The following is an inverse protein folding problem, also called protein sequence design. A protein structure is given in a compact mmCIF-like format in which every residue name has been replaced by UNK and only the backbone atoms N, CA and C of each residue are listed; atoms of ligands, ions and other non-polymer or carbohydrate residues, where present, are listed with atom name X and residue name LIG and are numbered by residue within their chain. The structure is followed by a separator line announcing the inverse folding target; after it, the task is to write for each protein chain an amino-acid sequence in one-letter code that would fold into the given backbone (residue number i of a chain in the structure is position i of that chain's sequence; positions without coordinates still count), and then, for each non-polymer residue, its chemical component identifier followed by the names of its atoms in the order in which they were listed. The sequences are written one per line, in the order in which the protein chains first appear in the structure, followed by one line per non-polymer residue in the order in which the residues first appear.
data_IF_742566128950
#
_entry.id   IF_742566128950
#
_cell.length_a   1.000
_cell.length_b   1.000
_cell.length_c   1.000
_cell.angle_alpha   90.00
_cell.angle_beta   90.00
_cell.angle_gamma   90.00
#
_symmetry.space_group_name_H-M   'P 1'
#
loop_
_entity.id
_entity.type
_entity.pdbx_description
1 polymer ?
#
# COMPACT_ATOMS: atom_id res chain seq x y z
N UNK A 1 -20.94 -13.63 -6.42
CA UNK A 1 -19.57 -13.62 -6.53
C UNK A 1 -18.66 -13.48 -5.11
N UNK A 2 -17.90 -15.05 -5.28
CA UNK A 2 -16.96 -14.32 -3.99
C UNK A 2 -15.56 -14.43 -4.19
N UNK A 3 -15.04 -12.83 -4.08
CA UNK A 3 -13.22 -12.70 -4.89
C UNK A 3 -12.50 -12.31 -3.33
N UNK A 4 -11.77 -13.57 -2.62
CA UNK A 4 -11.16 -13.49 -1.29
C UNK A 4 -9.78 -12.79 -2.30
N UNK A 5 -9.63 -11.75 -2.13
CA UNK A 5 -8.58 -10.84 -2.41
C UNK A 5 -7.62 -11.30 -0.55
N UNK A 6 -5.87 -11.89 -1.57
CA UNK A 6 -5.08 -12.20 -1.05
C UNK A 6 -4.25 -11.81 -0.63
N UNK A 7 -3.96 -10.53 -1.36
CA UNK A 7 -3.16 -9.44 -0.75
C UNK A 7 -3.04 -8.01 -1.90
N UNK A 8 -2.86 -7.19 -1.37
CA UNK A 8 -2.99 -5.70 -2.51
C UNK A 8 -0.97 -5.67 -2.10
N UNK A 9 -0.68 -4.93 -3.02
CA UNK A 9 0.64 -4.48 -3.17
C UNK A 9 0.22 -2.92 -4.16
N UNK A 10 0.68 -1.72 -3.58
CA UNK A 10 1.03 -0.72 -4.05
C UNK A 10 2.39 -0.19 -4.50
N UNK A 11 2.32 0.27 -5.69
CA UNK A 11 3.69 1.25 -6.05
C UNK A 11 3.55 2.48 -6.38
N UNK A 12 4.56 3.07 -5.97
CA UNK A 12 4.55 4.66 -5.60
C UNK A 12 5.70 5.29 -6.02
N UNK A 13 5.66 6.12 -6.53
CA UNK A 13 7.14 7.16 -6.60
C UNK A 13 7.39 7.76 -5.48
N UNK A 14 8.51 8.11 -5.56
CA UNK A 14 9.52 9.18 -4.06
C UNK A 14 8.67 10.21 -3.99
N UNK A 15 8.09 10.40 -5.24
CA UNK A 15 8.42 12.41 -5.23
C UNK A 15 6.75 12.58 -4.15
N UNK A 16 5.96 13.75 -3.97
CA UNK A 16 5.35 13.82 -2.80
C UNK A 16 4.07 13.63 -3.49
N UNK A 17 3.83 13.83 -5.26
CA UNK A 17 2.23 14.00 -5.62
C UNK A 17 1.94 12.00 -5.69
N UNK A 18 2.87 11.05 -5.17
CA UNK A 18 2.22 9.80 -5.48
C UNK A 18 1.45 9.42 -3.97
N UNK A 19 2.01 10.25 -3.09
CA UNK A 19 1.07 9.67 -1.82
C UNK A 19 0.34 9.55 -1.38
N UNK A 20 -0.86 9.95 -2.45
CA UNK A 20 -2.46 9.83 -2.07
C UNK A 20 -2.64 8.67 -2.05
N UNK A 21 -2.51 7.41 -3.36
CA UNK A 21 -2.54 6.06 -3.27
C UNK A 21 -2.40 5.34 -2.28
N UNK A 22 -1.38 5.48 -1.85
CA UNK A 22 -1.00 4.50 -0.33
C UNK A 22 -2.07 4.49 0.58
N UNK A 23 -2.30 6.18 0.70
CA UNK A 23 -2.83 6.57 1.94
C UNK A 23 -4.57 5.88 1.51
N UNK A 24 -5.13 5.97 0.26
CA UNK A 24 -6.04 5.75 -0.55
C UNK A 24 -6.50 3.93 -0.12
N UNK A 25 -5.28 3.16 -0.64
CA UNK A 25 -5.56 1.77 -0.02
C UNK A 25 -5.22 1.34 1.43
N UNK A 26 -4.74 2.19 1.98
CA UNK A 26 -4.41 1.70 3.40
C UNK A 26 -6.05 1.90 4.02
N UNK A 27 -6.65 3.05 3.89
CA UNK A 27 -8.07 3.62 5.22
C UNK A 27 -8.62 2.13 3.62
N UNK A 28 -8.76 2.15 2.52
CA UNK A 28 -9.88 1.14 1.91
C UNK A 28 -10.05 -0.19 2.81
N UNK A 29 -8.55 -0.44 2.76
CA UNK A 29 -8.59 -2.14 3.93
C UNK A 29 -8.55 -1.59 5.55
N UNK A 30 -8.47 -1.01 6.15
CA UNK A 30 -9.01 -0.43 7.50
C UNK A 30 -10.75 -0.48 7.12
N UNK A 31 -11.01 -0.08 6.05
CA UNK A 31 -12.58 0.46 6.48
C UNK A 31 -13.60 -1.20 5.86
N UNK A 32 -12.48 -2.09 4.84
CA UNK A 32 -12.89 -3.36 4.32
C UNK A 32 -13.24 -4.52 5.62
N UNK A 33 -12.40 -4.37 7.08
CA UNK A 33 -12.73 -5.08 8.06
C UNK A 33 -12.17 -6.63 7.44
N UNK A 34 -11.32 -6.64 6.55
CA UNK A 34 -10.72 -7.60 6.27
C UNK A 34 -9.37 -7.49 6.63
N UNK A 35 -8.98 -8.95 7.38
CA UNK A 35 -7.22 -8.91 7.02
C UNK A 35 -6.68 -9.19 5.93
N UNK A 36 -6.22 -8.45 5.23
CA UNK A 36 -5.07 -8.44 3.99
C UNK A 36 -4.03 -7.76 4.15
N UNK A 37 -3.42 -9.18 3.41
CA UNK A 37 -2.10 -8.14 3.55
C UNK A 37 -1.79 -6.71 2.34
N UNK A 38 -0.78 -5.74 2.76
CA UNK A 38 -0.69 -4.32 2.26
C UNK A 38 0.77 -4.70 2.27
N UNK A 39 1.55 -4.35 1.07
CA UNK A 39 2.90 -4.08 0.56
C UNK A 39 2.86 -3.19 -0.19
N UNK A 40 3.75 -2.17 0.24
CA UNK A 40 4.03 -0.51 -0.42
C UNK A 40 4.89 -1.00 -0.68
N UNK A 41 5.35 -0.36 -2.19
CA UNK A 41 6.56 -0.60 -2.80
C UNK A 41 6.84 1.06 -3.26
N UNK A 42 7.69 1.69 -2.68
CA UNK A 42 8.59 3.37 -3.30
C UNK A 42 9.98 2.74 -4.47
N UNK A 43 9.47 3.63 -5.50
CA UNK A 43 9.90 3.60 -6.52
C UNK A 43 10.65 4.99 -6.33
N UNK A 44 12.20 4.84 -7.02
CA UNK A 44 13.02 6.51 -7.41
C UNK A 44 12.26 6.56 -8.59
N UNK A 45 13.00 8.32 -8.69
CA UNK A 45 12.53 8.37 -10.33
C UNK A 45 13.15 8.06 -11.16
N UNK A 46 14.67 6.76 -11.12
CA UNK A 46 14.80 6.03 -12.44
C UNK A 46 14.12 5.11 -11.85
N UNK A 47 13.33 4.56 -11.83
CA UNK A 47 12.76 3.36 -11.59
C UNK A 47 13.07 2.07 -11.16
N UNK A 48 14.15 2.58 -9.95
CA UNK A 48 14.71 1.75 -8.80
C UNK A 48 13.52 1.74 -8.03
N UNK A 49 13.77 0.24 -6.76
CA UNK A 49 12.87 0.09 -5.75
C UNK A 49 14.05 1.04 -4.91
N UNK A 50 13.24 2.14 -4.05
CA UNK A 50 14.32 2.62 -2.82
C UNK A 50 13.80 1.91 -1.79
N UNK A 51 12.32 1.18 -1.53
CA UNK A 51 11.92 0.78 0.01
C UNK A 51 10.66 0.04 -0.60
N UNK A 52 10.45 -0.98 0.09
CA UNK A 52 9.31 -2.03 0.21
C UNK A 52 8.79 -2.43 1.85
N UNK A 53 7.83 -1.93 1.93
CA UNK A 53 7.60 -2.22 3.52
C UNK A 53 6.04 -3.00 3.54
N UNK A 54 6.10 -3.91 3.96
CA UNK A 54 5.02 -4.86 4.63
C UNK A 54 4.17 -4.23 6.33
N UNK A 55 2.80 -3.32 5.57
CA UNK A 55 2.41 -2.89 6.66
C UNK A 55 1.25 -4.04 7.04
N UNK A 56 2.10 -4.56 8.39
CA UNK A 56 1.59 -5.53 9.23
C UNK A 56 1.58 -4.24 10.37
N UNK A 57 -0.14 -4.07 10.93
CA UNK A 57 -0.21 -3.48 11.75
C UNK A 57 -0.82 -2.23 11.03
N UNK A 58 -2.45 -1.65 11.16
CA UNK A 58 -3.00 -0.27 10.98
C UNK A 58 -2.67 0.55 12.05
N UNK A 59 -1.83 1.03 12.51
CA UNK A 59 -1.57 1.97 13.64
C UNK A 59 -0.63 3.22 12.83
N UNK A 60 -1.97 4.55 12.73
CA UNK A 60 -1.76 5.55 12.22
C UNK A 60 -0.56 6.21 13.38
N UNK A 61 0.61 6.50 13.16
CA UNK A 61 1.32 7.16 13.72
C UNK A 61 1.31 9.19 13.65
#
# INVERSE_FOLDING_TARGET
MQNNIRSVTVAYMEVPCCYGLVHLAHESLKESRKDIPLTIIKLGIKGDVVDTVEVQDVEES
#
